data_IF_912221972337
#
_entry.id   IF_912221972337
#
_cell.length_a   1.000
_cell.length_b   1.000
_cell.length_c   1.000
_cell.angle_alpha   90.00
_cell.angle_beta   90.00
_cell.angle_gamma   90.00
#
_symmetry.space_group_name_H-M   'P 1'
#
loop_
_entity.id
_entity.type
_entity.pdbx_description
1 polymer ?
#
# COMPACT_ATOMS: atom_id res chain seq x y z
N UNK A 1 6.58 -31.19 -5.46
CA UNK A 1 6.17 -29.81 -5.94
C UNK A 1 6.02 -28.97 -5.53
N UNK A 2 6.65 -27.95 -5.12
CA UNK A 2 6.45 -26.45 -4.40
C UNK A 2 5.84 -25.47 -5.30
N UNK A 3 5.00 -25.43 -5.40
CA UNK A 3 3.79 -24.05 -5.97
C UNK A 3 4.28 -23.39 -5.00
N UNK A 4 5.39 -22.20 -6.09
CA UNK A 4 5.63 -21.12 -5.55
C UNK A 4 4.14 -20.15 -4.92
N UNK A 5 3.60 -20.41 -4.40
CA UNK A 5 2.79 -19.56 -3.94
C UNK A 5 3.67 -18.09 -3.71
N UNK A 6 3.30 -16.78 -4.72
CA UNK A 6 3.44 -15.68 -4.90
C UNK A 6 2.52 -14.87 -3.41
N UNK A 7 3.69 -14.40 -2.53
CA UNK A 7 3.23 -13.88 -1.78
C UNK A 7 2.15 -12.57 -1.40
N UNK A 8 1.32 -12.72 -0.66
CA UNK A 8 0.73 -11.49 -0.47
C UNK A 8 0.89 -10.02 -0.68
N UNK A 9 2.37 -9.70 -0.05
CA UNK A 9 2.99 -8.15 -0.96
C UNK A 9 3.41 -8.75 -2.31
N UNK A 10 3.32 -9.78 -2.66
CA UNK A 10 3.69 -9.28 -4.55
C UNK A 10 2.49 -9.58 -5.15
N UNK A 11 1.09 -10.51 -4.53
CA UNK A 11 -0.16 -10.07 -5.08
C UNK A 11 -0.32 -8.54 -4.75
N UNK A 12 -0.37 -7.79 -4.02
CA UNK A 12 -0.67 -6.67 -3.80
C UNK A 12 -0.08 -5.57 -4.85
N UNK A 13 1.02 -5.49 -5.30
CA UNK A 13 1.95 -5.01 -5.83
C UNK A 13 1.66 -4.86 -7.43
N UNK A 14 1.92 -6.56 -7.71
CA UNK A 14 0.76 -6.90 -8.82
C UNK A 14 -0.37 -5.99 -9.18
N UNK A 15 -1.39 -5.94 -8.41
CA UNK A 15 -2.64 -5.30 -8.73
C UNK A 15 -2.74 -3.48 -8.58
N UNK A 16 -1.65 -3.30 -7.87
CA UNK A 16 -0.71 -1.89 -8.27
C UNK A 16 -0.82 -1.79 -9.29
N UNK A 17 0.38 -2.28 -9.79
CA UNK A 17 1.34 -2.30 -11.20
C UNK A 17 0.24 -2.32 -12.14
N UNK A 18 -0.76 -3.32 -12.16
CA UNK A 18 -1.67 -3.57 -13.37
C UNK A 18 -2.77 -2.02 -13.08
N UNK A 19 -2.90 -1.48 -12.42
CA UNK A 19 -3.52 0.04 -12.48
C UNK A 19 -3.00 0.69 -13.07
N UNK A 20 -1.44 0.99 -12.40
CA UNK A 20 -0.49 1.75 -13.08
C UNK A 20 -0.35 1.46 -14.70
N UNK A 21 0.19 0.22 -15.06
CA UNK A 21 0.07 -0.13 -16.69
C UNK A 21 -1.43 0.70 -17.41
N UNK A 22 -2.53 0.24 -16.66
CA UNK A 22 -3.71 0.78 -17.45
C UNK A 22 -3.81 2.39 -17.33
N UNK A 23 -3.22 3.02 -16.22
CA UNK A 23 -3.15 4.34 -16.40
C UNK A 23 -2.06 5.14 -17.08
N UNK A 24 -1.31 4.43 -17.30
CA UNK A 24 -0.10 4.78 -18.48
C UNK A 24 -0.17 4.80 -19.70
N UNK A 25 -0.94 3.25 -20.16
CA UNK A 25 -2.12 3.34 -21.44
C UNK A 25 -3.19 4.83 -22.01
N UNK A 26 -3.48 5.04 -20.89
CA UNK A 26 -4.63 6.10 -20.80
C UNK A 26 -5.00 7.21 -20.70
N UNK A 27 -4.06 8.20 -19.55
CA UNK A 27 -3.54 9.34 -18.76
C UNK A 27 -3.60 9.98 -20.07
N UNK A 28 -3.17 10.41 -21.52
CA UNK A 28 -2.72 10.91 -22.29
C UNK A 28 -3.95 11.48 -23.14
N UNK A 29 -5.09 10.27 -23.00
CA UNK A 29 -6.46 10.33 -23.69
C UNK A 29 -7.20 11.11 -22.66
N UNK A 30 -7.27 11.54 -21.40
CA UNK A 30 -8.42 12.13 -20.32
C UNK A 30 -7.81 13.57 -20.74
N UNK A 31 -9.12 13.88 -20.89
CA UNK A 31 -9.15 15.35 -21.65
C UNK A 31 -9.67 15.96 -20.58
N UNK A 32 -10.66 15.86 -19.31
CA UNK A 32 -10.98 16.50 -17.85
C UNK A 32 -9.74 16.32 -17.21
N UNK A 33 -8.95 17.70 -17.02
CA UNK A 33 -7.99 18.81 -16.35
C UNK A 33 -7.85 17.96 -14.85
N UNK A 34 -8.90 17.86 -13.68
CA UNK A 34 -9.10 17.23 -12.70
C UNK A 34 -8.70 15.90 -12.50
N UNK A 35 -9.41 15.06 -13.52
CA UNK A 35 -9.20 13.11 -13.55
C UNK A 35 -7.97 13.18 -13.95
N UNK A 36 -6.97 13.35 -14.71
CA UNK A 36 -5.91 13.42 -15.29
C UNK A 36 -5.07 14.00 -14.52
N UNK A 37 -5.33 15.03 -13.64
CA UNK A 37 -4.03 14.84 -12.70
C UNK A 37 -4.42 14.17 -11.27
N UNK A 38 -5.70 14.15 -10.75
CA UNK A 38 -5.84 12.75 -9.79
C UNK A 38 -5.16 11.67 -10.24
N UNK A 39 -4.94 10.92 -11.23
CA UNK A 39 -4.22 9.88 -11.87
C UNK A 39 -2.85 10.15 -12.12
N UNK A 40 -2.20 11.34 -12.54
CA UNK A 40 -0.70 11.27 -12.07
C UNK A 40 -0.61 11.34 -10.56
N UNK A 41 -1.40 11.98 -9.81
CA UNK A 41 -0.99 12.04 -8.20
C UNK A 41 -1.10 10.77 -7.68
N UNK A 42 -2.09 10.25 -8.26
CA UNK A 42 -2.24 8.50 -8.20
C UNK A 42 -0.78 7.62 -8.32
N UNK A 43 -0.14 7.95 -9.70
CA UNK A 43 0.59 7.23 -10.16
C UNK A 43 1.84 7.80 -9.58
N UNK A 44 2.21 9.10 -8.90
CA UNK A 44 3.52 9.46 -7.90
C UNK A 44 3.06 8.23 -6.91
N UNK A 45 2.22 8.45 -6.33
CA UNK A 45 2.27 7.91 -5.05
C UNK A 45 2.26 6.68 -5.26
N UNK A 46 1.70 5.66 -6.00
CA UNK A 46 1.89 4.35 -5.93
C UNK A 46 3.45 3.95 -6.61
N UNK A 47 4.39 5.03 -6.72
CA UNK A 47 5.71 5.02 -6.94
C UNK A 47 6.65 5.26 -5.85
N UNK A 48 5.61 5.33 -4.59
CA UNK A 48 6.21 5.26 -3.29
C UNK A 48 5.91 4.63 -2.47
N UNK A 49 5.30 3.67 -3.22
CA UNK A 49 4.58 2.26 -1.98
C UNK A 49 5.75 1.10 -2.17
N UNK A 50 6.33 0.81 -1.01
CA UNK A 50 7.17 0.10 -1.19
C UNK A 50 6.75 -1.70 -1.63
N UNK A 51 7.44 -2.05 -2.35
CA UNK A 51 7.70 -3.26 -3.27
C UNK A 51 8.06 -4.88 -2.43
N UNK A 52 8.36 -4.00 -1.57
CA UNK A 52 8.81 -5.23 -0.16
C UNK A 52 7.98 -5.65 0.63
N UNK A 53 8.10 -7.06 1.31
CA UNK A 53 7.55 -7.83 2.61
C UNK A 53 7.57 -6.90 3.64
N UNK A 54 6.03 -6.82 4.52
CA UNK A 54 6.48 -5.77 5.39
C UNK A 54 7.43 -6.25 6.70
N UNK A 55 7.93 -6.97 6.49
CA UNK A 55 9.17 -7.73 7.10
C UNK A 55 10.11 -7.52 6.64
N UNK A 56 10.55 -7.17 5.49
CA UNK A 56 11.83 -6.46 4.96
C UNK A 56 11.52 -4.68 4.73
N UNK A 57 10.43 -4.51 5.12
CA UNK A 57 9.85 -3.09 5.47
C UNK A 57 10.29 -2.62 6.77
N UNK A 58 9.87 -3.66 7.94
CA UNK A 58 10.23 -3.02 9.07
C UNK A 58 11.87 -2.90 9.49
N UNK A 59 12.27 -4.31 8.92
CA UNK A 59 13.79 -4.42 8.52
C UNK A 59 14.73 -3.29 8.38
N UNK A 60 14.22 -2.80 7.00
CA UNK A 60 14.47 -1.51 6.83
C UNK A 60 14.49 0.10 7.75
N UNK A 61 13.75 0.29 8.47
CA UNK A 61 12.75 0.91 9.29
C UNK A 61 13.94 1.02 10.53
N UNK A 62 14.18 -0.59 11.07
CA UNK A 62 14.67 -0.35 12.44
C UNK A 62 16.35 -0.07 12.01
N UNK A 63 17.11 -0.50 10.89
CA UNK A 63 18.21 -0.76 10.24
C UNK A 63 18.60 1.21 10.10
N UNK A 64 17.46 2.14 9.36
CA UNK A 64 17.45 3.33 9.50
C UNK A 64 17.72 4.10 10.97
N UNK A 65 16.73 3.66 11.39
CA UNK A 65 16.92 3.79 13.17
C UNK A 65 17.97 3.53 13.49
N UNK A 66 18.66 2.56 13.59
CA UNK A 66 20.40 2.53 13.98
C UNK A 66 20.97 3.01 13.38
N UNK A 67 21.24 3.71 11.93
CA UNK A 67 21.83 4.39 10.83
C UNK A 67 22.05 5.97 11.52
N UNK A 68 20.85 6.53 11.89
CA UNK A 68 20.40 7.65 11.65
C UNK A 68 20.57 8.54 13.10
N UNK A 69 20.40 7.67 13.66
CA UNK A 69 19.87 8.35 15.81
C UNK A 69 20.95 7.48 16.54
N UNK A 70 21.60 8.17 16.94
CA UNK A 70 22.83 7.50 17.64
C UNK A 70 22.24 6.52 19.17
N UNK A 71 21.18 6.43 19.53
CA UNK A 71 20.02 5.56 20.56
C UNK A 71 20.57 4.34 20.50
N UNK A 72 21.54 3.35 19.24
CA UNK A 72 22.11 2.72 19.61
C UNK A 72 23.11 2.30 20.33
N UNK A 73 23.69 3.59 20.84
CA UNK A 73 25.20 3.48 21.63
C UNK A 73 24.87 3.36 23.10
N UNK A 74 25.27 2.36 23.83
CA UNK A 74 25.43 2.48 25.07
C UNK A 74 26.11 3.31 26.18
N UNK A 75 25.99 4.35 25.62
CA UNK A 75 26.71 5.70 26.62
C UNK A 75 25.89 7.24 26.41
N UNK A 76 24.64 7.25 25.23
CA UNK A 76 24.38 7.73 24.64
C UNK A 76 22.71 8.05 25.35
N UNK A 77 22.69 9.32 26.13
CA UNK A 77 21.23 9.40 26.38
C UNK A 77 20.65 11.10 26.13
N UNK A 78 19.45 11.21 25.56
CA UNK A 78 18.95 12.20 25.07
C UNK A 78 18.27 12.37 24.20
N UNK A 79 16.83 13.08 24.26
CA UNK A 79 15.60 12.86 23.34
C UNK A 79 16.31 13.07 21.87
N UNK A 80 17.19 13.96 21.57
CA UNK A 80 17.51 14.37 20.13
C UNK A 80 18.51 13.22 19.90
N UNK A 81 18.35 11.79 19.90
CA UNK A 81 19.42 11.02 19.51
C UNK A 81 18.06 9.66 19.42
N UNK A 82 16.94 10.07 19.64
CA UNK A 82 15.85 9.21 19.11
C UNK A 82 15.04 10.04 18.10
N UNK A 83 14.07 9.16 17.46
CA UNK A 83 13.21 9.38 16.12
C UNK A 83 12.08 10.30 16.37
N UNK A 84 11.52 11.18 16.67
CA UNK A 84 10.24 12.07 16.97
C UNK A 84 8.97 11.04 17.11
N UNK A 85 8.64 9.90 16.35
CA UNK A 85 8.03 8.98 16.27
C UNK A 85 7.83 8.39 17.11
N UNK A 86 9.13 8.15 18.00
CA UNK A 86 9.81 7.70 19.29
C UNK A 86 8.93 8.18 20.63
N UNK A 87 8.94 9.20 20.36
CA UNK A 87 8.64 10.56 21.56
C UNK A 87 7.94 10.05 22.64
N UNK A 88 6.27 8.97 22.09
CA UNK A 88 5.53 8.43 23.22
C UNK A 88 5.97 7.22 24.22
N UNK A 89 6.89 6.64 23.65
CA UNK A 89 7.74 5.16 23.76
C UNK A 89 8.11 6.04 25.54
N UNK A 90 7.84 4.96 26.69
CA UNK A 90 8.51 4.99 27.66
C UNK A 90 10.09 4.51 28.20
N UNK A 91 10.65 4.57 26.88
CA UNK A 91 11.85 4.44 26.80
C UNK A 91 12.99 5.50 25.85
N UNK A 92 11.94 6.51 25.49
CA UNK A 92 12.21 7.14 24.67
C UNK A 92 13.61 8.25 25.23
N UNK A 93 14.91 8.67 24.91
CA UNK A 93 15.62 9.12 25.37
C UNK A 93 16.71 8.54 26.28
N UNK A 94 16.29 7.24 26.84
CA UNK A 94 16.95 6.81 27.37
C UNK A 94 17.88 5.42 26.76
N UNK A 95 16.84 4.55 26.19
CA UNK A 95 17.64 3.10 25.39
C UNK A 95 16.52 2.38 24.47
N UNK A 96 16.23 2.65 23.45
CA UNK A 96 15.13 1.61 22.93
C UNK A 96 15.77 0.26 22.84
N UNK A 97 15.14 -0.55 23.73
CA UNK A 97 15.31 -2.13 24.12
C UNK A 97 15.09 -2.86 22.51
N UNK A 98 14.51 -2.89 21.45
CA UNK A 98 14.06 -3.27 20.51
C UNK A 98 15.50 -3.21 19.74
N UNK A 99 16.37 -2.17 19.89
CA UNK A 99 17.85 -2.31 18.98
C UNK A 99 19.17 -2.40 20.32
N UNK A 100 18.83 -1.79 21.51
CA UNK A 100 19.93 -1.56 22.23
C UNK A 100 20.63 -3.10 23.20
N UNK A 101 18.92 -3.70 22.94
CA UNK A 101 19.12 -5.00 23.97
C UNK A 101 19.39 -6.23 23.30
N UNK A 102 20.81 -6.94 23.40
CA UNK A 102 21.35 -8.03 22.75
C UNK A 102 20.41 -9.19 22.85
N UNK A 103 19.41 -9.82 23.95
CA UNK A 103 18.49 -10.88 23.80
C UNK A 103 17.78 -10.10 22.93
N UNK A 104 16.74 -9.16 22.65
CA UNK A 104 16.02 -8.51 21.74
C UNK A 104 16.81 -8.87 20.28
N UNK A 105 17.59 -8.45 19.96
CA UNK A 105 18.25 -8.60 18.76
C UNK A 105 18.38 -10.22 18.29
N UNK A 106 18.83 -10.91 19.20
CA UNK A 106 18.81 -12.54 19.46
C UNK A 106 17.14 -12.54 18.51
N UNK A 107 16.33 -12.26 19.30
CA UNK A 107 14.85 -13.12 19.29
C UNK A 107 14.61 -12.49 18.04
N UNK A 108 14.83 -11.11 17.21
CA UNK A 108 14.52 -10.62 16.21
C UNK A 108 14.87 -11.61 15.34
N UNK A 109 16.13 -11.52 15.13
CA UNK A 109 16.76 -12.60 14.56
C UNK A 109 16.37 -13.89 13.90
N UNK A 110 15.92 -14.88 15.07
CA UNK A 110 15.08 -15.76 15.12
C UNK A 110 13.54 -15.40 14.90
N UNK A 111 12.89 -14.37 14.81
CA UNK A 111 11.70 -13.76 14.28
C UNK A 111 11.52 -14.00 13.03
N UNK A 112 12.80 -13.14 12.36
CA UNK A 112 12.72 -13.07 11.17
C UNK A 112 13.37 -14.75 10.13
N UNK A 113 14.20 -15.33 11.10
CA UNK A 113 14.21 -16.73 10.15
C UNK A 113 13.00 -17.44 10.17
N UNK A 114 11.91 -17.37 11.07
CA UNK A 114 10.86 -18.35 11.24
C UNK A 114 9.70 -17.90 10.20
N UNK A 115 9.68 -16.46 10.57
CA UNK A 115 8.98 -15.73 9.19
C UNK A 115 9.04 -15.45 8.18
N UNK A 116 10.32 -16.28 7.47
CA UNK A 116 10.61 -16.26 6.05
C UNK A 116 10.01 -17.20 5.96
N UNK A 117 9.21 -16.97 4.28
CA UNK A 117 8.10 -17.27 3.44
C UNK A 117 6.68 -17.63 4.44
N UNK A 118 6.56 -17.41 5.69
CA UNK A 118 5.24 -17.54 6.09
C UNK A 118 4.48 -16.14 5.95
N UNK A 119 2.95 -16.68 5.79
CA UNK A 119 1.84 -15.46 4.66
C UNK A 119 1.78 -14.38 5.93
N UNK A 120 1.47 -13.24 5.03
CA UNK A 120 1.33 -12.06 5.69
C UNK A 120 0.75 -11.37 6.65
N UNK A 121 -0.18 -12.34 7.18
CA UNK A 121 -1.14 -12.51 8.34
C UNK A 121 -0.75 -13.19 9.35
N UNK A 122 0.09 -13.95 9.19
CA UNK A 122 1.28 -14.32 10.26
C UNK A 122 2.27 -13.17 10.50
N UNK A 123 2.90 -12.88 9.22
CA UNK A 123 4.30 -11.73 9.73
C UNK A 123 3.57 -10.71 10.56
N UNK A 124 2.22 -10.13 10.17
CA UNK A 124 2.11 -8.90 10.62
C UNK A 124 1.63 -9.58 12.22
N UNK A 125 0.51 -10.77 12.37
CA UNK A 125 0.33 -10.91 13.93
C UNK A 125 1.64 -10.89 14.90
N UNK A 126 2.59 -11.63 14.08
CA UNK A 126 3.99 -11.78 15.27
C UNK A 126 5.01 -10.78 15.16
N UNK A 127 4.90 -9.77 14.14
CA UNK A 127 5.55 -8.04 14.28
C UNK A 127 4.69 -7.83 15.27
N UNK A 128 3.19 -7.33 15.80
CA UNK A 128 2.58 -6.83 16.67
C UNK A 128 2.68 -7.37 17.69
N UNK A 129 2.90 -8.46 17.84
CA UNK A 129 3.45 -9.56 18.77
C UNK A 129 4.66 -9.18 19.51
N UNK A 130 5.52 -8.97 18.94
CA UNK A 130 7.29 -8.33 19.09
C UNK A 130 7.21 -7.28 19.72
N UNK A 131 6.03 -6.47 19.14
CA UNK A 131 6.41 -4.88 18.98
C UNK A 131 5.41 -4.32 20.37
N UNK A 132 5.09 -5.11 20.60
CA UNK A 132 3.97 -4.60 21.72
C UNK A 132 4.87 -5.40 22.98
N UNK A 133 5.54 -6.50 23.21
CA UNK A 133 5.57 -7.25 23.97
C UNK A 133 7.72 -6.06 24.37
N UNK A 134 8.00 -5.41 23.02
CA UNK A 134 8.53 -4.44 23.95
C UNK A 134 8.57 -3.35 23.75
N UNK A 135 7.19 -3.00 23.80
CA UNK A 135 6.77 -1.17 23.66
C UNK A 135 7.24 -0.72 22.54
N UNK A 136 7.45 -1.26 21.66
CA UNK A 136 7.66 -0.10 20.57
C UNK A 136 6.77 0.08 19.60
N UNK A 137 6.32 1.24 20.20
CA UNK A 137 4.79 2.19 19.12
C UNK A 137 4.94 2.59 18.37
N UNK A 138 6.34 2.78 17.56
CA UNK A 138 6.64 2.82 16.05
C UNK A 138 6.78 1.90 15.00
N UNK A 139 7.21 0.90 15.60
CA UNK A 139 6.51 -0.53 14.94
C UNK A 139 4.96 -0.86 14.66
N UNK A 140 4.54 -0.49 15.85
CA UNK A 140 2.70 -0.96 15.55
C UNK A 140 2.45 0.26 14.39
N UNK A 141 2.68 1.57 14.65
CA UNK A 141 2.18 2.81 14.12
C UNK A 141 2.69 2.26 12.22
N UNK A 142 4.11 1.64 12.32
CA UNK A 142 4.41 1.66 10.94
C UNK A 142 3.60 0.43 10.15
N UNK A 143 3.51 -0.68 11.06
CA UNK A 143 2.25 -2.03 10.31
C UNK A 143 1.15 -1.22 9.88
N UNK A 144 0.59 -0.36 10.82
CA UNK A 144 -1.09 0.02 10.55
C UNK A 144 -0.75 0.75 9.90
N UNK A 145 0.23 1.99 9.21
CA UNK A 145 0.37 2.54 8.36
C UNK A 145 0.11 1.88 7.01
N UNK A 146 1.63 0.99 6.99
CA UNK A 146 2.17 0.04 5.54
C UNK A 146 0.44 -0.77 5.08
N UNK A 147 -0.64 -1.16 5.89
CA UNK A 147 -1.56 -1.77 5.82
C UNK A 147 -2.97 -0.77 5.32
N UNK A 148 -2.53 0.76 5.57
CA UNK A 148 -3.31 1.74 5.30
C UNK A 148 -3.03 2.09 3.87
N UNK A 149 -1.82 2.37 3.72
CA UNK A 149 -1.52 3.05 2.18
C UNK A 149 -1.86 2.33 1.08
N UNK A 150 -1.62 0.97 1.76
CA UNK A 150 -1.61 -0.28 0.00
C UNK A 150 -3.42 -0.52 0.23
N UNK A 151 -4.23 -0.30 1.09
CA UNK A 151 -5.38 -0.15 1.08
C UNK A 151 -6.12 0.65 0.06
N UNK A 152 -5.83 1.67 0.59
CA UNK A 152 -6.49 3.35 0.07
C UNK A 152 -5.82 3.48 -1.07
N UNK A 153 -4.69 3.15 -1.47
CA UNK A 153 -4.21 3.08 -2.87
C UNK A 153 -5.05 2.65 -3.78
N UNK A 154 -5.15 1.14 -3.53
CA UNK A 154 -5.99 -0.09 -4.33
C UNK A 154 -7.40 0.64 -4.55
N UNK A 155 -7.83 1.46 -3.45
CA UNK A 155 -8.91 1.74 -3.49
C UNK A 155 -9.26 2.73 -4.31
N UNK A 156 -8.34 3.89 -4.26
CA UNK A 156 -8.09 5.35 -5.31
C UNK A 156 -7.73 4.60 -6.30
N UNK A 157 -7.50 3.88 -6.99
CA UNK A 157 -7.11 3.91 -8.11
C UNK A 157 -7.69 3.26 -8.82
N UNK A 158 -8.80 2.07 -8.00
CA UNK A 158 -10.24 1.30 -8.70
C UNK A 158 -11.22 2.37 -8.81
N UNK A 159 -11.10 3.53 -8.04
CA UNK A 159 -12.16 4.59 -8.60
C UNK A 159 -11.63 5.56 -9.64
N UNK A 160 -10.33 5.94 -9.91
CA UNK A 160 -10.26 6.52 -10.82
C UNK A 160 -10.24 5.89 -12.34
N UNK A 161 -10.05 4.44 -12.10
CA UNK A 161 -9.72 3.63 -13.59
C UNK A 161 -11.46 3.81 -14.07
N UNK A 162 -12.56 3.44 -12.63
CA UNK A 162 -14.12 3.71 -13.33
C UNK A 162 -14.44 4.83 -14.18
N UNK A 163 -14.02 6.72 -13.24
CA UNK A 163 -14.23 7.15 -13.49
C UNK A 163 -13.46 7.57 -14.92
N UNK A 164 -12.01 6.87 -15.18
CA UNK A 164 -11.42 7.30 -16.75
C UNK A 164 -12.34 6.15 -17.62
N UNK A 165 -13.33 5.25 -17.32
CA UNK A 165 -13.80 4.76 -18.12
C UNK A 165 -14.99 5.14 -18.40
N UNK A 166 -15.89 5.93 -17.75
CA UNK A 166 -16.97 6.92 -17.97
C UNK A 166 -16.37 7.55 -19.30
N UNK A 167 -14.86 8.33 -18.68
CA UNK A 167 -14.92 9.62 -19.62
C UNK A 167 -14.44 9.21 -21.43
N UNK A 168 -13.89 7.97 -21.25
CA UNK A 168 -13.32 7.42 -22.25
C UNK A 168 -13.87 6.28 -23.44
N UNK A 169 -15.12 6.02 -22.73
CA UNK A 169 -16.04 5.29 -23.50
C UNK A 169 -16.65 5.93 -24.48
N UNK A 170 -16.59 5.59 -25.93
CA UNK A 170 -16.99 6.04 -26.78
C UNK A 170 -18.71 6.73 -27.64
N UNK A 171 -18.55 7.77 -27.33
CA UNK A 171 -20.04 8.45 -27.18
C UNK A 171 -21.37 7.57 -27.85
N UNK A 172 -20.63 6.91 -29.23
CA UNK A 172 -21.32 6.27 -29.82
C UNK A 172 -22.49 4.90 -29.56
N UNK A 173 -21.95 4.42 -28.29
CA UNK A 173 -23.08 3.45 -27.65
C UNK A 173 -24.62 4.52 -27.32
N UNK A 174 -24.66 5.75 -27.13
CA UNK A 174 -25.65 6.47 -26.88
C UNK A 174 -26.48 6.81 -27.65
N UNK A 175 -26.41 7.13 -28.69
CA UNK A 175 -26.82 7.41 -30.12
C UNK A 175 -27.84 5.88 -30.82
N UNK A 176 -26.96 4.92 -30.38
CA UNK A 176 -27.76 3.81 -30.63
C UNK A 176 -28.99 3.36 -30.23
N UNK A 177 -29.14 3.07 -29.09
CA UNK A 177 -29.76 2.91 -28.41
C UNK A 177 -30.94 3.52 -28.27
N UNK A 178 -31.23 4.83 -28.75
CA UNK A 178 -32.20 5.78 -28.75
C UNK A 178 -32.85 5.89 -30.25
N UNK A 179 -31.83 5.49 -30.72
CA UNK A 179 -32.80 5.02 -32.41
C UNK A 179 -33.34 3.96 -33.05
N UNK A 180 -32.85 2.47 -32.27
CA UNK A 180 -33.39 1.77 -32.85
C UNK A 180 -34.76 1.30 -31.46
N UNK A 181 -34.84 2.28 -30.42
CA UNK A 181 -36.09 2.00 -29.64
C UNK A 181 -37.23 3.21 -30.48
N UNK A 182 -36.46 3.64 -30.90
CA UNK A 182 -37.30 5.03 -31.72
C UNK A 182 -37.80 4.27 -33.17
N UNK A 183 -37.20 3.60 -33.75
CA UNK A 183 -37.69 3.06 -35.16
C UNK A 183 -38.45 1.64 -34.63
N UNK A 184 -38.42 1.14 -33.69
CA UNK A 184 -39.22 -0.01 -32.76
C UNK A 184 -40.58 0.20 -32.82
N UNK A 185 -40.64 1.47 -33.05
CA UNK A 185 -42.30 1.85 -32.16
C UNK A 185 -43.07 2.47 -33.29
N UNK A 186 -42.24 3.30 -34.45
CA UNK A 186 -43.28 3.66 -35.91
C UNK A 186 -43.37 2.58 -36.70
N UNK A 187 -42.52 1.26 -36.93
CA UNK A 187 -42.93 0.80 -37.84
C UNK A 187 -44.24 -0.52 -37.43
N UNK A 188 -44.68 -0.40 -35.99
CA UNK A 188 -46.02 -1.19 -35.34
C UNK A 188 -47.23 -0.16 -35.45
N UNK A 189 -47.46 0.70 -36.37
CA UNK A 189 -48.45 1.50 -36.30
C UNK A 189 -48.73 1.94 -37.74
N UNK A 190 -48.32 1.02 -38.64
CA UNK A 190 -48.56 0.86 -40.55
C UNK A 190 -48.96 -0.07 -40.91
N UNK A 191 -50.16 -0.89 -40.58
CA UNK A 191 -50.59 -1.61 -41.61
C UNK A 191 -51.13 -2.84 -41.21
N UNK A 192 -52.57 -2.79 -41.07
CA UNK A 192 -53.23 -3.50 -40.55
C UNK A 192 -54.61 -2.95 -41.92
N UNK A 193 -55.05 -3.66 -42.54
CA UNK A 193 -56.00 -3.40 -44.05
C UNK A 193 -57.61 -3.90 -43.06
#
# INVERSE_FOLDING_TARGET
>A
MRHTSTTEAQQRRQRIDKLYEHFEDVVGLITETDLQDAVLDWMDDADEVPAESILTHIETMLANFETEYEMYATDINGADHFPDDCSDCEHYGIACPVITNRYEKIERDRLRDRLRGAGEDEVKRELRRYAGRNGCEAMIDEIDEWEGDYRDLLERGRELRRETFHYLRPAEEYEYAESELGETNADAMEGRP
#
